data_IF_312963184164
#
_entry.id   IF_312963184164
#
_cell.length_a   1.000
_cell.length_b   1.000
_cell.length_c   1.000
_cell.angle_alpha   90.00
_cell.angle_beta   90.00
_cell.angle_gamma   90.00
#
_symmetry.space_group_name_H-M   'P 1'
#
loop_
_entity.id
_entity.type
_entity.pdbx_description
1 polymer ?
#
# COMPACT_ATOMS: atom_id res chain seq x y z
N UNK A 1 17.90 -23.84 -6.55
CA UNK A 1 16.75 -22.75 -6.10
C UNK A 1 15.65 -22.99 -6.89
N UNK A 2 14.30 -22.75 -5.60
CA UNK A 2 13.13 -22.63 -6.72
C UNK A 2 13.42 -20.50 -5.71
N UNK A 3 13.54 -19.44 -6.24
CA UNK A 3 13.15 -18.47 -5.95
C UNK A 3 11.56 -18.31 -6.08
N UNK A 4 10.92 -18.96 -5.36
CA UNK A 4 9.43 -18.55 -5.47
C UNK A 4 9.14 -17.19 -5.46
N UNK A 5 9.28 -16.02 -6.59
CA UNK A 5 9.29 -14.55 -6.40
C UNK A 5 7.90 -14.44 -5.66
N UNK A 6 7.60 -13.64 -4.86
CA UNK A 6 6.25 -13.64 -4.25
C UNK A 6 5.44 -12.75 -5.65
N UNK A 7 4.34 -13.53 -6.05
CA UNK A 7 3.45 -13.21 -7.17
C UNK A 7 2.86 -12.10 -6.74
N UNK A 8 2.79 -11.27 -5.39
CA UNK A 8 2.65 -10.09 -5.71
C UNK A 8 3.40 -8.77 -6.27
N UNK A 9 4.52 -9.43 -5.19
CA UNK A 9 5.94 -8.44 -6.04
C UNK A 9 6.01 -8.30 -7.46
N UNK A 10 5.86 -9.43 -7.83
CA UNK A 10 6.57 -9.62 -9.59
C UNK A 10 4.96 -8.43 -10.42
N UNK A 11 4.06 -8.59 -10.04
CA UNK A 11 2.81 -7.51 -10.26
C UNK A 11 3.12 -6.34 -10.05
N UNK A 12 3.29 -6.08 -8.56
CA UNK A 12 4.28 -4.63 -8.25
C UNK A 12 5.28 -3.83 -9.12
N UNK A 13 6.32 -4.98 -9.35
CA UNK A 13 7.37 -4.69 -10.22
C UNK A 13 6.39 -4.43 -11.82
N UNK A 14 5.88 -4.69 -12.08
CA UNK A 14 5.25 -4.74 -13.27
C UNK A 14 4.52 -3.19 -13.46
N UNK A 15 3.77 -2.99 -12.50
CA UNK A 15 3.16 -1.55 -12.15
C UNK A 15 4.32 -0.54 -12.27
N UNK A 16 5.01 -0.89 -11.45
CA UNK A 16 6.07 0.27 -11.10
C UNK A 16 6.69 0.51 -12.41
N UNK A 17 7.37 -0.26 -13.60
CA UNK A 17 8.04 -0.45 -14.62
C UNK A 17 6.97 0.54 -15.63
N UNK A 18 5.51 -0.51 -15.71
CA UNK A 18 4.87 0.57 -16.57
C UNK A 18 4.44 1.92 -16.12
N UNK A 19 4.86 2.26 -15.02
CA UNK A 19 4.58 3.72 -14.20
C UNK A 19 5.53 4.44 -14.58
N UNK A 20 6.75 4.08 -14.53
CA UNK A 20 8.29 4.62 -15.41
C UNK A 20 7.93 4.91 -16.55
N UNK A 21 7.98 4.03 -17.11
CA UNK A 21 7.17 4.14 -18.94
C UNK A 21 6.78 5.16 -19.22
N UNK A 22 5.37 5.83 -18.68
CA UNK A 22 4.57 6.81 -18.46
C UNK A 22 5.13 8.49 -18.21
N UNK A 23 6.10 8.43 -17.64
CA UNK A 23 6.24 9.16 -17.09
C UNK A 23 7.97 10.12 -17.54
N UNK A 24 7.94 11.39 -18.10
CA UNK A 24 9.34 11.78 -18.15
C UNK A 24 9.63 12.94 -16.82
N UNK A 25 9.40 12.21 -15.75
CA UNK A 25 9.91 13.19 -14.27
C UNK A 25 10.74 12.32 -14.41
N UNK A 26 11.75 13.70 -13.38
CA UNK A 26 12.76 13.25 -12.60
C UNK A 26 12.85 12.26 -11.42
N UNK A 27 13.78 11.33 -10.92
CA UNK A 27 13.39 9.95 -10.21
C UNK A 27 12.64 10.66 -8.35
N UNK A 28 13.34 11.95 -8.15
CA UNK A 28 12.75 12.80 -6.88
C UNK A 28 11.55 12.89 -6.83
N UNK A 29 11.05 13.94 -7.98
CA UNK A 29 9.89 13.90 -8.39
C UNK A 29 8.93 12.88 -8.61
N UNK A 30 8.72 12.09 -8.89
CA UNK A 30 8.14 10.74 -8.63
C UNK A 30 8.08 9.93 -7.36
N UNK A 31 9.36 9.84 -6.96
CA UNK A 31 9.46 9.36 -5.38
C UNK A 31 8.14 10.48 -4.69
N UNK A 32 8.39 11.65 -4.67
CA UNK A 32 7.15 12.49 -4.27
C UNK A 32 6.06 12.51 -4.31
N UNK A 33 5.53 12.13 -6.09
CA UNK A 33 4.62 11.81 -6.57
C UNK A 33 3.45 10.62 -5.52
N UNK A 34 4.74 9.79 -5.63
CA UNK A 34 4.08 8.37 -5.18
C UNK A 34 3.82 8.74 -3.74
N UNK A 35 4.21 8.89 -3.03
CA UNK A 35 4.60 9.97 -1.62
C UNK A 35 2.81 10.50 -1.57
N UNK A 36 2.78 11.57 -2.02
CA UNK A 36 1.49 12.25 -2.17
C UNK A 36 0.22 11.36 -2.46
N UNK A 37 0.57 10.15 -3.58
CA UNK A 37 -0.52 9.40 -3.97
C UNK A 37 -1.12 8.38 -2.95
N UNK A 38 -0.02 8.05 -2.06
CA UNK A 38 -0.40 7.46 -0.38
C UNK A 38 -1.05 8.20 0.09
N UNK A 39 -0.53 9.08 0.51
CA UNK A 39 -1.49 10.17 1.10
C UNK A 39 -2.99 10.52 0.68
N UNK A 40 -3.67 10.38 -0.65
CA UNK A 40 -4.73 10.53 -1.47
C UNK A 40 -5.58 8.68 -0.50
N UNK A 41 -4.61 7.79 -1.29
CA UNK A 41 -5.45 6.56 -0.70
C UNK A 41 -5.82 6.51 0.73
N UNK A 42 -5.18 6.90 1.55
CA UNK A 42 -5.70 7.33 2.96
C UNK A 42 -7.09 7.61 3.57
N UNK A 43 -6.69 8.71 2.33
CA UNK A 43 -7.96 10.22 2.06
C UNK A 43 -9.37 8.97 1.90
N UNK A 44 -9.12 8.32 1.26
CA UNK A 44 -10.27 7.08 0.16
C UNK A 44 -10.20 6.49 1.52
N UNK A 45 -9.64 5.57 2.09
CA UNK A 45 -10.11 4.86 3.10
C UNK A 45 -11.36 5.82 4.69
N UNK A 46 -10.31 6.76 4.76
CA UNK A 46 -11.68 7.78 5.36
C UNK A 46 -12.81 8.43 5.13
N UNK A 47 -12.86 8.26 3.52
CA UNK A 47 -13.99 8.46 2.94
C UNK A 47 -14.67 7.35 3.26
N UNK A 48 -14.34 6.15 2.82
CA UNK A 48 -15.43 4.72 2.59
C UNK A 48 -15.93 4.82 4.07
N UNK A 49 -15.13 5.00 5.21
CA UNK A 49 -15.50 4.66 6.76
C UNK A 49 -16.37 5.59 6.89
N UNK A 50 -16.57 6.85 6.52
CA UNK A 50 -17.39 8.16 6.71
C UNK A 50 -18.53 7.29 6.31
N UNK A 51 -18.44 6.89 5.01
CA UNK A 51 -19.82 6.46 4.50
C UNK A 51 -20.66 5.10 4.64
N UNK A 52 -19.50 4.15 5.19
CA UNK A 52 -19.80 3.02 5.72
C UNK A 52 -20.49 3.23 7.06
N UNK A 53 -20.49 3.92 7.40
CA UNK A 53 -20.97 4.12 9.15
C UNK A 53 -22.01 4.97 9.03
N UNK A 54 -22.29 5.93 8.25
CA UNK A 54 -23.18 7.25 7.72
C UNK A 54 -22.96 7.83 8.75
N UNK A 55 -22.00 8.68 9.22
CA UNK A 55 -21.40 9.55 10.19
C UNK A 55 -22.06 11.10 9.38
N UNK A 56 -21.87 11.01 8.18
CA UNK A 56 -22.63 12.63 7.69
C UNK A 56 -24.47 12.31 7.33
N UNK A 57 -24.86 12.85 8.14
CA UNK A 57 -26.39 13.03 8.33
C UNK A 57 -27.28 13.46 7.39
N UNK A 58 -26.48 14.09 6.51
CA UNK A 58 -27.15 15.10 5.29
C UNK A 58 -27.59 13.45 3.82
N UNK A 59 -26.15 12.68 4.14
CA UNK A 59 -25.95 11.31 3.37
C UNK A 59 -26.39 9.91 3.62
N UNK A 60 -26.84 10.15 4.65
CA UNK A 60 -26.68 8.65 5.35
C UNK A 60 -25.62 7.48 4.89
N UNK A 61 -25.53 6.12 4.69
CA UNK A 61 -25.08 5.46 4.51
C UNK A 61 -24.77 5.05 2.79
N UNK A 62 -23.28 5.39 2.78
CA UNK A 62 -23.19 5.79 1.19
C UNK A 62 -21.95 4.35 0.79
N UNK A 63 -21.44 3.52 1.32
CA UNK A 63 -20.18 3.06 1.29
C UNK A 63 -20.65 1.77 2.06
N UNK A 64 -20.29 0.64 1.64
CA UNK A 64 -20.19 -0.51 2.50
C UNK A 64 -18.68 -0.93 3.30
N UNK A 65 -18.49 -1.95 4.06
CA UNK A 65 -17.31 -2.58 4.34
C UNK A 65 -16.52 -2.96 3.57
N UNK A 66 -17.20 -3.68 2.54
CA UNK A 66 -16.48 -4.06 1.64
C UNK A 66 -15.73 -2.79 0.68
N UNK A 67 -16.36 -1.64 0.40
CA UNK A 67 -15.63 -0.52 0.39
C UNK A 67 -14.30 -0.02 0.95
N UNK A 68 -14.15 0.03 2.17
CA UNK A 68 -13.16 -0.33 2.78
C UNK A 68 -12.03 -1.11 2.35
N UNK A 69 -12.45 -2.21 2.99
CA UNK A 69 -11.61 -3.05 2.43
C UNK A 69 -10.64 -3.05 0.90
N UNK A 70 -11.30 -2.58 -0.22
CA UNK A 70 -10.85 -2.44 -1.36
C UNK A 70 -10.37 -0.90 -1.06
N UNK A 71 -10.64 0.09 -0.38
CA UNK A 71 -9.15 1.26 -0.77
C UNK A 71 -8.03 1.07 0.47
N UNK A 72 -8.39 -0.09 1.04
CA UNK A 72 -7.21 -0.80 2.06
C UNK A 72 -6.28 -1.41 1.30
N UNK A 73 -6.43 -2.03 0.27
CA UNK A 73 -5.88 -2.79 -0.56
C UNK A 73 -5.27 -1.69 -1.61
N UNK A 74 -6.15 -0.50 -2.01
CA UNK A 74 -5.54 0.76 -2.41
C UNK A 74 -4.03 1.16 -1.87
N UNK A 75 -4.32 1.43 -0.76
CA UNK A 75 -3.34 2.13 0.14
C UNK A 75 -1.87 0.75 0.31
N UNK A 76 -2.41 -0.27 0.34
CA UNK A 76 -1.25 -1.48 0.73
C UNK A 76 -0.34 -1.26 -0.59
N UNK A 77 -1.56 -1.43 -1.89
CA UNK A 77 -0.47 -1.69 -3.42
C UNK A 77 0.85 -0.19 -3.98
N UNK A 78 -0.31 0.60 -2.93
CA UNK A 78 0.51 2.65 -3.22
C UNK A 78 1.68 2.45 -2.48
N UNK A 79 1.74 1.62 -1.18
CA UNK A 79 2.68 1.60 -0.10
C UNK A 79 3.61 0.84 -1.43
N UNK A 80 3.17 -0.33 -1.32
CA UNK A 80 4.36 -1.49 -2.32
C UNK A 80 4.82 -0.69 -3.46
N UNK A 81 4.04 -0.16 -4.75
CA UNK A 81 4.58 0.72 -5.50
C UNK A 81 5.42 1.56 -4.98
N UNK A 82 5.43 2.48 -3.91
CA UNK A 82 6.27 3.66 -3.63
C UNK A 82 7.20 2.94 -3.09
N UNK A 83 7.42 1.82 -2.20
CA UNK A 83 8.40 0.93 -1.67
C UNK A 83 9.52 0.88 -2.40
N UNK A 84 8.79 0.21 -3.78
CA UNK A 84 9.79 -0.16 -4.91
C UNK A 84 10.52 0.83 -5.88
N UNK A 85 9.56 2.22 -5.70
CA UNK A 85 10.46 3.34 -6.43
C UNK A 85 11.67 4.07 -5.85
N UNK A 86 11.69 3.85 -4.50
CA UNK A 86 12.83 4.04 -3.28
C UNK A 86 13.76 2.85 -3.19
N UNK A 87 13.59 1.93 -3.54
CA UNK A 87 14.87 0.97 -3.61
C UNK A 87 14.39 -0.54 -4.18
N UNK A 88 14.95 -0.86 -5.39
CA UNK A 88 15.07 -1.96 -5.99
C UNK A 88 14.45 -3.18 -5.30
N UNK A 89 15.22 -3.44 -3.86
CA UNK A 89 15.01 -4.51 -3.39
C UNK A 89 13.91 -4.45 -2.22
N UNK A 90 13.12 -3.84 -2.65
CA UNK A 90 12.10 -3.57 -1.37
C UNK A 90 10.99 -5.07 -1.19
N UNK A 91 10.66 -5.90 -1.61
CA UNK A 91 10.40 -7.41 -1.47
C UNK A 91 11.17 -7.89 -0.05
N UNK A 92 12.48 -7.47 -0.11
CA UNK A 92 13.60 -8.04 0.43
C UNK A 92 13.42 -6.87 2.11
N UNK A 93 13.71 -5.82 1.95
CA UNK A 93 13.34 -4.69 3.15
C UNK A 93 11.83 -4.76 3.53
N UNK A 94 10.84 -5.36 2.95
CA UNK A 94 9.54 -5.27 3.59
C UNK A 94 10.10 -6.35 4.43
N UNK A 95 10.32 -7.83 3.44
CA UNK A 95 10.13 -9.40 4.27
C UNK A 95 11.37 -9.00 5.27
N UNK A 96 11.99 -8.26 5.41
CA UNK A 96 12.84 -8.29 6.48
C UNK A 96 12.21 -7.54 7.88
N UNK A 97 11.90 -6.15 7.29
CA UNK A 97 10.80 -5.41 8.66
C UNK A 97 9.87 -5.95 8.84
N UNK A 98 9.05 -7.12 8.05
CA UNK A 98 7.60 -7.34 8.62
C UNK A 98 8.56 -8.53 9.64
N UNK A 99 9.36 -9.75 9.54
CA UNK A 99 10.07 -10.50 10.34
C UNK A 99 10.63 -9.46 11.74
N UNK A 100 10.78 -8.51 12.06
CA UNK A 100 11.86 -7.94 12.89
C UNK A 100 10.51 -7.26 13.71
N UNK A 101 9.23 -7.12 13.24
CA UNK A 101 8.23 -6.66 13.52
C UNK A 101 7.83 -8.04 14.48
N UNK A 102 7.24 -8.80 13.66
CA UNK A 102 6.17 -9.83 13.97
C UNK A 102 7.46 -10.64 15.31
N UNK A 103 8.49 -11.27 15.30
CA UNK A 103 9.52 -11.34 16.20
C UNK A 103 9.07 -10.22 17.49
N UNK A 104 9.20 -9.14 17.00
CA UNK A 104 9.03 -8.50 18.71
C UNK A 104 7.55 -8.71 19.32
N UNK A 105 6.84 -8.67 18.13
CA UNK A 105 5.19 -8.31 18.74
C UNK A 105 4.41 -9.98 19.02
N UNK A 106 5.00 -10.63 18.61
CA UNK A 106 4.60 -12.35 19.04
C UNK A 106 5.08 -13.11 20.05
N UNK A 107 6.56 -12.91 20.04
CA UNK A 107 7.51 -13.65 20.91
C UNK A 107 7.09 -13.51 22.56
N UNK A 108 6.19 -12.05 22.96
CA UNK A 108 5.95 -12.15 24.21
C UNK A 108 5.00 -12.54 24.78
N UNK A 109 4.19 -13.55 23.99
CA UNK A 109 2.82 -14.33 24.49
C UNK A 109 3.33 -15.81 24.96
N UNK A 110 4.63 -16.19 25.23
CA UNK A 110 5.20 -17.34 25.63
C UNK A 110 5.69 -17.25 27.10
N UNK A 111 4.91 -17.11 27.80
CA UNK A 111 5.23 -17.44 29.08
C UNK A 111 3.92 -18.24 30.01
#
# INVERSE_FOLDING_TARGET
>A
MKHTLDPAWDTVDRLHAWLEAESDRAREQETLLRMLKLSEEVGEVARAIIGATGQNPRKGTTHSWQDVESELCDVIITAMVALRTLTPDASEVFAAHLRGIAERSLSDGAV
#
